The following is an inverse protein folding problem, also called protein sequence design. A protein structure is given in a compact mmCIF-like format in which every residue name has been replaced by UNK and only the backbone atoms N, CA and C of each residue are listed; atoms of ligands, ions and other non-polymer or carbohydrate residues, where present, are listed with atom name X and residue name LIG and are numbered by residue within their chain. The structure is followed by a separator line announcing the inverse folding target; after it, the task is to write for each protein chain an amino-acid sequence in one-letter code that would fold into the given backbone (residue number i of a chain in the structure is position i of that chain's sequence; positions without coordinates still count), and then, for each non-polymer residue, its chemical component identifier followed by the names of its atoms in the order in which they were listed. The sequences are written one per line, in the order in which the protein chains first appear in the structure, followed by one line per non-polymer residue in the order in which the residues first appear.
data_IF_899554167749
#
_entry.id   IF_899554167749
#
_cell.length_a   1.000
_cell.length_b   1.000
_cell.length_c   1.000
_cell.angle_alpha   90.00
_cell.angle_beta   90.00
_cell.angle_gamma   90.00
#
_symmetry.space_group_name_H-M   'P 1'
#
loop_
_entity.id
_entity.type
_entity.pdbx_description
1 polymer ?
#
# COMPACT_ATOMS: atom_id res chain seq x y z
N UNK A 1 -4.10 -18.94 -12.69
CA UNK A 1 -3.54 -18.31 -11.37
C UNK A 1 -3.62 -17.81 -9.83
N UNK A 2 -5.04 -18.10 -9.85
CA UNK A 2 -6.17 -17.65 -8.51
C UNK A 2 -5.52 -18.61 -7.36
N UNK A 3 -5.42 -20.15 -7.01
CA UNK A 3 -4.39 -21.23 -6.54
C UNK A 3 -3.27 -21.06 -6.17
N UNK A 4 -2.70 -19.58 -6.32
CA UNK A 4 -1.22 -19.20 -6.21
C UNK A 4 -0.64 -20.21 -7.11
N UNK A 5 -0.74 -20.84 -8.50
CA UNK A 5 0.12 -21.42 -9.00
C UNK A 5 0.90 -20.94 -9.86
N UNK A 6 2.02 -20.11 -8.99
CA UNK A 6 2.43 -18.87 -9.76
C UNK A 6 4.21 -19.22 -9.63
N UNK A 7 4.94 -18.37 -10.16
CA UNK A 7 6.70 -18.30 -9.60
C UNK A 7 7.34 -17.10 -10.62
N UNK A 8 8.63 -16.91 -10.16
CA UNK A 8 8.98 -15.74 -10.82
C UNK A 8 10.26 -16.88 -11.66
N UNK A 9 11.16 -16.19 -13.00
CA UNK A 9 11.83 -16.86 -13.31
C UNK A 9 13.05 -15.47 -13.72
N UNK A 10 13.80 -15.71 -13.33
CA UNK A 10 15.06 -14.73 -13.60
C UNK A 10 16.00 -15.10 -14.75
N UNK A 11 15.94 -14.61 -15.55
CA UNK A 11 17.17 -14.95 -16.99
C UNK A 11 18.26 -13.99 -16.71
N UNK A 12 19.11 -14.12 -16.13
CA UNK A 12 20.64 -13.46 -16.19
C UNK A 12 21.46 -13.11 -17.91
N UNK A 13 22.33 -11.81 -17.53
CA UNK A 13 22.61 -12.11 -18.64
C UNK A 13 24.16 -12.55 -19.30
N UNK A 14 24.29 -13.00 -19.96
CA UNK A 14 25.38 -14.00 -20.46
C UNK A 14 26.79 -13.64 -19.66
N UNK A 15 27.17 -12.15 -19.27
CA UNK A 15 27.82 -11.62 -19.17
C UNK A 15 27.15 -11.33 -17.24
N UNK A 16 27.76 -11.34 -16.53
CA UNK A 16 27.88 -11.12 -15.35
C UNK A 16 27.74 -10.20 -14.49
N UNK A 17 28.59 -9.73 -15.42
CA UNK A 17 29.31 -7.75 -15.02
C UNK A 17 28.44 -6.66 -15.75
N UNK A 18 27.43 -7.31 -16.99
CA UNK A 18 26.34 -6.15 -17.16
C UNK A 18 25.56 -5.94 -16.41
N UNK A 19 25.23 -4.51 -15.88
CA UNK A 19 24.22 -4.24 -15.25
C UNK A 19 24.46 -4.57 -13.53
N UNK A 20 25.95 -5.29 -12.80
CA UNK A 20 25.45 -5.11 -11.88
C UNK A 20 24.67 -4.41 -10.74
N UNK A 21 24.52 -5.48 -9.85
CA UNK A 21 23.60 -4.64 -8.60
C UNK A 21 24.37 -5.12 -7.22
N UNK A 22 23.81 -4.65 -5.92
CA UNK A 22 24.46 -5.40 -4.58
C UNK A 22 23.18 -6.40 -4.05
N UNK A 23 22.04 -5.45 -4.44
CA UNK A 23 20.78 -6.59 -4.01
C UNK A 23 19.74 -6.82 -4.90
N UNK A 24 19.04 -7.41 -5.24
CA UNK A 24 18.08 -7.96 -6.19
C UNK A 24 17.23 -8.47 -5.86
N UNK A 25 15.52 -7.98 -5.95
CA UNK A 25 14.56 -8.37 -4.98
C UNK A 25 13.58 -8.86 -6.09
N UNK A 26 12.48 -9.62 -5.93
CA UNK A 26 11.96 -9.99 -6.84
C UNK A 26 9.92 -10.16 -5.78
N UNK A 27 9.22 -9.28 -6.84
CA UNK A 27 7.96 -9.27 -6.36
C UNK A 27 7.06 -9.72 -7.29
N UNK A 28 5.91 -10.59 -6.91
CA UNK A 28 4.77 -10.97 -8.12
C UNK A 28 3.43 -10.10 -7.20
N UNK A 29 2.72 -9.69 -7.89
CA UNK A 29 1.19 -9.39 -7.35
C UNK A 29 0.50 -10.08 -7.63
N UNK A 30 -0.15 -10.89 -6.60
CA UNK A 30 -1.26 -11.32 -6.72
C UNK A 30 -2.75 -10.52 -5.83
N UNK A 31 -4.03 -11.04 -5.88
CA UNK A 31 -4.99 -10.89 -6.14
C UNK A 31 -5.84 -12.27 -5.40
N UNK A 32 -7.33 -11.91 -4.14
CA UNK A 32 -7.45 -13.21 -3.93
C UNK A 32 -8.76 -12.62 -3.51
N UNK A 33 -10.18 -12.71 -3.70
CA UNK A 33 -11.79 -13.21 -2.91
C UNK A 33 -11.61 -14.03 -2.04
N UNK A 34 -11.11 -13.62 -1.14
CA UNK A 34 -11.90 -14.50 0.08
C UNK A 34 -12.31 -14.19 1.30
N UNK A 35 -13.70 -14.97 1.02
CA UNK A 35 -14.98 -14.80 1.83
C UNK A 35 -14.32 -14.88 3.66
N UNK A 36 -14.63 -13.93 4.84
CA UNK A 36 -14.01 -14.21 5.49
C UNK A 36 -14.19 -15.40 6.72
N UNK A 37 -13.50 -16.14 7.22
CA UNK A 37 -13.89 -18.07 7.52
C UNK A 37 -13.63 -18.83 6.59
N UNK A 38 -12.96 -18.21 5.06
CA UNK A 38 -12.48 -19.82 4.12
C UNK A 38 -11.49 -20.21 4.26
N UNK A 39 -11.24 -21.00 4.07
CA UNK A 39 -9.60 -21.21 3.69
C UNK A 39 -9.35 -21.44 2.09
N UNK A 40 -10.25 -21.37 1.11
CA UNK A 40 -10.22 -21.28 -0.15
C UNK A 40 -10.60 -20.14 -0.73
N UNK A 41 -10.08 -19.27 -1.71
CA UNK A 41 -10.33 -18.16 -2.54
C UNK A 41 -11.86 -18.98 -3.53
N UNK A 42 -12.23 -17.86 -3.93
CA UNK A 42 -13.24 -17.64 -5.09
C UNK A 42 -12.58 -17.27 -6.35
N UNK A 43 -11.95 -18.73 -7.06
CA UNK A 43 -11.27 -18.88 -8.21
C UNK A 43 -11.93 -18.49 -9.21
N UNK A 44 -13.41 -18.11 -9.30
CA UNK A 44 -14.25 -17.91 -10.37
C UNK A 44 -14.41 -16.07 -10.60
N UNK A 45 -14.27 -15.33 -9.43
CA UNK A 45 -13.99 -13.81 -9.32
C UNK A 45 -13.36 -13.56 -10.39
N UNK A 46 -13.71 -12.65 -10.95
CA UNK A 46 -12.79 -11.54 -12.15
C UNK A 46 -12.51 -10.34 -11.76
N UNK A 47 -13.44 -9.55 -10.89
CA UNK A 47 -13.40 -8.02 -10.62
C UNK A 47 -13.59 -7.60 -9.45
N UNK A 48 -13.93 -8.21 -8.54
CA UNK A 48 -14.29 -7.97 -7.18
C UNK A 48 -13.26 -8.57 -6.07
N UNK A 49 -12.04 -8.57 -6.36
CA UNK A 49 -10.88 -8.98 -5.50
C UNK A 49 -11.31 -8.09 -4.15
N UNK A 50 -11.05 -8.66 -3.03
CA UNK A 50 -10.74 -8.27 -1.41
C UNK A 50 -9.28 -8.41 -0.89
N UNK A 51 -8.41 -8.80 -1.77
CA UNK A 51 -7.40 -9.35 -0.97
C UNK A 51 -6.11 -9.19 -1.85
N UNK A 52 -5.11 -8.26 -1.49
CA UNK A 52 -3.79 -7.89 -2.35
C UNK A 52 -2.97 -8.53 -1.81
N UNK A 53 -1.65 -9.13 -2.12
CA UNK A 53 -0.33 -9.49 -1.57
C UNK A 53 1.20 -9.13 -2.70
N UNK A 54 1.85 -9.09 -2.09
CA UNK A 54 3.07 -9.86 -2.05
C UNK A 54 3.57 -11.21 -2.12
N UNK A 55 3.69 -11.67 -3.08
CA UNK A 55 4.33 -12.91 -2.90
C UNK A 55 3.80 -13.67 -2.22
N UNK A 56 2.03 -13.89 -2.41
CA UNK A 56 1.44 -14.35 -1.67
C UNK A 56 1.21 -14.17 0.14
N UNK A 57 1.88 -13.19 0.27
CA UNK A 57 1.72 -12.06 1.96
C UNK A 57 0.88 -10.67 1.64
N UNK A 58 0.52 -10.32 2.93
CA UNK A 58 0.08 -9.68 3.10
C UNK A 58 0.56 -8.71 4.15
N UNK A 59 0.63 -7.56 4.47
CA UNK A 59 1.56 -6.51 5.61
C UNK A 59 0.33 -7.16 6.42
N UNK A 60 0.84 -7.45 8.20
CA UNK A 60 2.57 -7.50 8.42
C UNK A 60 3.43 -8.47 8.22
N UNK A 61 2.54 -9.33 7.32
CA UNK A 61 2.97 -10.95 7.46
C UNK A 61 4.50 -11.24 5.92
N UNK A 62 4.18 -9.29 5.95
CA UNK A 62 5.40 -9.13 4.67
C UNK A 62 6.77 -9.00 5.21
N UNK A 63 8.11 -9.71 4.48
CA UNK A 63 9.43 -9.30 5.66
C UNK A 63 9.86 -8.12 4.59
N UNK A 64 10.29 -7.44 4.90
CA UNK A 64 11.15 -5.83 4.44
C UNK A 64 12.47 -6.26 3.94
N UNK A 65 12.54 -5.36 2.82
CA UNK A 65 14.01 -4.83 2.06
C UNK A 65 15.04 -4.62 2.58
N UNK A 66 15.60 -5.51 3.41
CA UNK A 66 17.02 -5.16 4.02
C UNK A 66 18.18 -4.78 2.97
N UNK A 67 18.34 -3.66 3.17
CA UNK A 67 19.32 -3.02 2.37
C UNK A 67 20.67 -2.29 3.13
N UNK A 68 21.65 -2.46 2.75
CA UNK A 68 22.69 -1.84 3.06
C UNK A 68 23.27 0.00 2.73
N UNK A 69 23.22 1.14 3.32
CA UNK A 69 23.71 2.23 3.08
C UNK A 69 24.18 2.00 1.11
N UNK A 70 24.44 2.73 0.46
CA UNK A 70 24.77 3.23 -0.97
C UNK A 70 24.79 1.64 -2.07
N UNK A 71 24.16 0.41 -0.90
CA UNK A 71 23.69 -1.00 -2.03
C UNK A 71 22.91 -0.14 -3.43
N UNK A 72 23.38 -0.29 -5.13
CA UNK A 72 22.94 -0.38 -6.05
C UNK A 72 21.56 -1.45 -5.85
N UNK A 73 20.34 -1.58 -5.44
CA UNK A 73 19.22 -2.21 -5.42
C UNK A 73 18.22 -2.22 -6.89
N UNK A 74 18.07 -3.25 -6.67
CA UNK A 74 16.77 -3.63 -7.60
C UNK A 74 16.05 -4.35 -7.43
N UNK A 75 14.37 -3.64 -7.94
CA UNK A 75 13.36 -4.65 -7.68
C UNK A 75 12.68 -4.86 -8.80
N UNK A 76 12.15 -6.48 -9.09
CA UNK A 76 11.62 -7.05 -10.26
C UNK A 76 10.06 -6.83 -9.41
N UNK A 77 9.25 -6.32 -10.53
CA UNK A 77 7.92 -6.54 -10.11
C UNK A 77 7.50 -6.91 -11.02
N UNK A 78 6.58 -8.28 -11.31
CA UNK A 78 5.30 -8.75 -12.08
C UNK A 78 3.83 -8.60 -11.46
N UNK A 79 3.10 -8.09 -12.31
CA UNK A 79 1.50 -7.88 -12.45
C UNK A 79 1.00 -9.43 -12.59
N UNK A 80 0.53 -9.98 -11.79
CA UNK A 80 -0.66 -11.30 -12.02
C UNK A 80 -2.33 -10.88 -11.56
N UNK A 81 -2.07 -10.00 -11.34
CA UNK A 81 -3.29 -9.22 -11.16
C UNK A 81 -4.51 -8.97 -12.40
N UNK A 82 -6.02 -8.54 -12.54
CA UNK A 82 -6.35 -8.40 -13.31
C UNK A 82 -6.96 -7.07 -13.45
N UNK A 83 -6.07 -6.09 -12.85
CA UNK A 83 -5.66 -4.55 -12.29
C UNK A 83 -4.24 -3.82 -12.32
N UNK A 84 -3.98 -3.03 -12.82
CA UNK A 84 -2.86 -2.49 -12.77
C UNK A 84 -2.67 -1.58 -11.17
N UNK A 85 -1.17 -2.07 -11.25
CA UNK A 85 -0.67 -1.26 -9.62
C UNK A 85 0.49 0.07 -9.80
N UNK A 86 0.16 0.75 -9.43
CA UNK A 86 1.32 2.10 -9.17
C UNK A 86 2.26 1.72 -8.33
N UNK A 87 3.49 1.40 -8.51
CA UNK A 87 4.24 0.47 -7.31
C UNK A 87 5.10 1.47 -6.99
N UNK A 88 4.92 2.56 -5.36
CA UNK A 88 5.78 3.62 -5.02
C UNK A 88 6.63 3.07 -3.94
N UNK A 89 7.40 3.86 -3.79
CA UNK A 89 8.70 4.13 -3.41
C UNK A 89 8.64 5.03 -2.47
N UNK A 90 9.09 5.40 -0.90
CA UNK A 90 9.18 6.70 -0.10
C UNK A 90 10.99 6.73 0.01
N UNK A 91 10.98 8.11 -0.20
CA UNK A 91 12.56 8.57 0.07
C UNK A 91 13.91 7.88 -0.75
N UNK A 92 13.35 7.84 -1.90
CA UNK A 92 13.80 7.48 -2.99
C UNK A 92 13.23 7.48 -4.49
N UNK A 93 14.33 8.14 -5.48
CA UNK A 93 13.86 8.13 -6.61
C UNK A 93 14.46 6.80 -7.05
N UNK A 94 14.01 6.22 -8.58
CA UNK A 94 14.56 5.17 -9.05
C UNK A 94 14.60 5.30 -10.64
N UNK A 95 14.89 4.79 -11.41
CA UNK A 95 15.01 4.33 -12.41
C UNK A 95 14.24 3.52 -13.07
N UNK A 96 12.98 3.17 -14.41
CA UNK A 96 12.85 2.19 -15.11
C UNK A 96 13.81 1.37 -15.71
N UNK A 97 14.60 0.55 -15.53
CA UNK A 97 15.54 -0.25 -16.00
C UNK A 97 15.16 -1.50 -16.29
N UNK A 98 13.84 -1.91 -16.73
CA UNK A 98 13.76 -2.82 -17.59
C UNK A 98 12.45 -2.95 -17.75
N UNK A 99 11.62 -4.09 -18.79
CA UNK A 99 9.79 -4.04 -19.08
C UNK A 99 10.03 -5.31 -19.01
N UNK A 100 8.97 -6.35 -19.07
CA UNK A 100 8.46 -7.13 -19.99
C UNK A 100 9.74 -7.82 -21.71
N UNK A 101 9.37 -6.65 -22.07
CA UNK A 101 10.50 -7.04 -23.34
C UNK A 101 11.99 -6.97 -23.19
N UNK A 102 12.48 -6.59 -22.02
CA UNK A 102 13.94 -6.68 -21.61
C UNK A 102 14.31 -5.51 -20.85
N UNK A 103 15.62 -5.36 -20.96
CA UNK A 103 16.37 -4.27 -20.44
C UNK A 103 16.45 -3.03 -21.03
N UNK A 104 15.72 -1.84 -20.75
CA UNK A 104 15.97 -0.17 -21.46
C UNK A 104 17.32 0.24 -21.10
N UNK A 105 17.92 0.65 -22.66
CA UNK A 105 19.01 1.56 -22.71
C UNK A 105 19.30 2.55 -21.69
N UNK A 106 20.39 2.21 -21.47
CA UNK A 106 20.62 3.97 -20.37
C UNK A 106 20.33 5.06 -20.98
N UNK A 107 20.10 5.44 -22.28
CA UNK A 107 19.41 6.67 -22.46
C UNK A 107 18.31 6.74 -22.82
N UNK A 108 17.58 5.73 -22.13
CA UNK A 108 16.12 5.82 -22.29
C UNK A 108 15.31 5.55 -21.11
N UNK A 109 16.01 5.22 -20.01
CA UNK A 109 15.80 5.19 -18.42
C UNK A 109 15.08 6.45 -18.73
N UNK A 110 13.79 6.03 -17.45
CA UNK A 110 13.86 7.75 -17.02
C UNK A 110 13.43 7.28 -15.65
N UNK A 111 13.33 8.80 -14.70
CA UNK A 111 13.06 8.57 -13.34
C UNK A 111 12.22 8.70 -12.95
N UNK A 112 11.63 7.82 -11.62
CA UNK A 112 10.32 7.81 -11.27
C UNK A 112 10.13 7.68 -9.82
N UNK A 113 9.02 7.79 -8.82
CA UNK A 113 9.02 7.64 -7.45
C UNK A 113 7.91 6.44 -7.24
N UNK A 114 6.77 6.34 -8.62
CA UNK A 114 5.86 5.63 -8.80
C UNK A 114 5.97 5.17 -10.33
N UNK A 115 5.50 3.50 -10.39
CA UNK A 115 5.80 2.87 -11.97
C UNK A 115 4.48 2.36 -11.61
N UNK A 116 3.75 2.51 -12.97
CA UNK A 116 2.50 2.01 -13.25
C UNK A 116 3.14 0.57 -14.22
N UNK A 117 2.40 -0.84 -13.42
CA UNK A 117 2.44 -2.35 -13.87
C UNK A 117 0.91 -2.73 -14.32
N UNK A 118 1.04 -2.83 -15.88
CA UNK A 118 -0.41 -3.36 -16.49
C UNK A 118 -0.29 -4.40 -16.40
N UNK A 119 -1.85 -4.85 -16.50
CA UNK A 119 -2.03 -7.00 -16.20
C UNK A 119 -1.10 -7.52 -17.06
N UNK A 120 -0.51 -8.37 -16.50
CA UNK A 120 0.78 -9.02 -17.05
C UNK A 120 1.98 -8.81 -17.88
N UNK A 121 1.96 -6.91 -17.27
CA UNK A 121 3.52 -6.90 -17.57
C UNK A 121 4.46 -6.94 -16.08
N UNK A 122 5.84 -6.51 -16.47
CA UNK A 122 6.85 -6.51 -15.62
C UNK A 122 7.70 -5.35 -15.69
N UNK A 123 8.07 -5.06 -14.55
CA UNK A 123 9.19 -4.11 -14.54
C UNK A 123 10.33 -3.98 -13.84
N UNK A 124 11.58 -3.79 -13.89
CA UNK A 124 12.77 -4.00 -12.96
C UNK A 124 13.00 -2.28 -13.04
N UNK A 125 13.21 -2.31 -11.38
CA UNK A 125 13.30 -0.80 -11.08
C UNK A 125 15.00 -0.59 -10.19
N UNK A 126 16.08 0.44 -10.68
CA UNK A 126 16.74 0.47 -9.95
C UNK A 126 17.15 1.95 -9.23
N UNK A 127 17.45 1.91 -7.79
CA UNK A 127 18.12 2.90 -7.12
C UNK A 127 19.66 2.62 -6.15
N UNK A 128 19.92 3.55 -5.64
CA UNK A 128 20.92 3.79 -5.04
C UNK A 128 20.52 3.85 -3.36
N UNK A 129 20.54 2.95 -2.70
CA UNK A 129 20.29 3.03 -1.46
C UNK A 129 21.01 3.79 -0.08
N UNK A 130 21.05 5.25 -1.14
CA UNK A 130 21.61 6.52 -0.19
C UNK A 130 20.88 7.13 0.71
N UNK A 131 20.05 6.89 1.46
CA UNK A 131 18.81 7.72 2.28
C UNK A 131 18.20 6.83 3.64
N UNK A 132 19.77 6.57 4.42
CA UNK A 132 19.32 5.31 5.77
C UNK A 132 18.00 5.91 6.51
N UNK A 133 16.98 4.83 6.50
CA UNK A 133 15.82 5.11 7.34
C UNK A 133 15.08 3.70 6.66
N UNK A 134 13.45 3.75 7.41
CA UNK A 134 12.49 3.24 7.01
C UNK A 134 11.39 3.88 6.35
N UNK A 135 11.61 3.01 4.81
CA UNK A 135 10.86 3.37 3.73
C UNK A 135 9.53 2.85 3.35
N UNK A 136 8.48 3.74 3.49
CA UNK A 136 7.76 2.40 2.83
C UNK A 136 7.48 2.02 1.68
N UNK A 137 7.22 1.03 0.90
CA UNK A 137 7.16 0.54 -0.64
C UNK A 137 5.76 0.21 -0.90
N UNK A 138 5.35 0.43 -1.06
CA UNK A 138 3.93 -0.40 -1.33
C UNK A 138 3.26 0.31 -2.73
N UNK A 139 1.62 -0.37 -2.87
CA UNK A 139 0.64 -0.31 -4.17
C UNK A 139 0.02 0.64 -3.40
N UNK A 140 0.36 2.01 -4.63
CA UNK A 140 -0.44 3.28 -4.05
C UNK A 140 -2.00 3.39 -4.68
N UNK A 141 -2.90 2.16 -4.91
CA UNK A 141 -4.12 2.27 -4.88
C UNK A 141 -4.51 2.09 -3.23
N UNK A 142 -5.02 3.13 -2.46
CA UNK A 142 -4.95 2.58 -1.31
C UNK A 142 -5.92 1.95 -0.72
N UNK A 143 -6.99 1.09 -1.49
CA UNK A 143 -7.80 -0.18 -0.95
C UNK A 143 -6.62 -1.47 -0.98
N UNK A 144 -5.31 -1.53 -1.67
CA UNK A 144 -4.61 -2.61 -2.30
C UNK A 144 -3.80 -2.48 -0.65
N UNK A 145 -3.70 -1.54 -0.07
CA UNK A 145 -3.05 -1.25 0.95
C UNK A 145 -3.64 -1.22 2.46
N UNK A 146 -4.84 -1.71 1.88
CA UNK A 146 -6.14 -1.57 3.55
C UNK A 146 -6.78 -3.43 3.68
N UNK A 147 -6.63 -4.30 2.80
CA UNK A 147 -7.13 -5.57 2.84
C UNK A 147 -7.79 -6.07 4.41
N UNK A 148 -8.53 -6.98 4.79
CA UNK A 148 -9.26 -7.57 3.53
C UNK A 148 -10.73 -6.01 3.54
N UNK A 149 -10.94 -5.93 2.69
CA UNK A 149 -12.58 -4.34 2.57
C UNK A 149 -13.42 -5.00 2.03
N UNK A 150 -14.50 -4.56 2.27
CA UNK A 150 -15.61 -5.08 2.09
C UNK A 150 -16.21 -4.03 1.04
N UNK A 151 -17.04 -4.23 0.07
CA UNK A 151 -17.75 -3.56 -1.03
C UNK A 151 -19.48 -2.79 -0.58
N UNK A 152 -19.73 -3.56 0.51
CA UNK A 152 -21.05 -3.51 1.03
C UNK A 152 -21.49 -2.79 2.04
N UNK A 153 -20.59 -2.24 3.08
CA UNK A 153 -20.83 -1.38 4.27
C UNK A 153 -20.67 0.45 3.64
N UNK A 154 -21.72 1.04 4.02
CA UNK A 154 -22.09 2.82 3.78
C UNK A 154 -20.95 3.38 4.64
N UNK A 155 -20.84 4.30 3.75
CA UNK A 155 -19.49 5.32 4.70
C UNK A 155 -20.11 6.11 4.98
N UNK A 156 -19.73 6.03 6.82
CA UNK A 156 -20.64 6.58 7.70
C UNK A 156 -19.78 8.18 8.34
N UNK A 157 -18.37 8.42 7.86
CA UNK A 157 -17.77 9.56 7.79
C UNK A 157 -18.69 10.84 8.08
N UNK A 158 -18.43 11.91 8.91
CA UNK A 158 -18.90 12.80 9.78
C UNK A 158 -20.75 12.80 10.26
N UNK A 159 -21.06 11.21 10.49
CA UNK A 159 -22.44 10.96 10.99
C UNK A 159 -22.18 11.10 12.06
N UNK A 160 -23.34 11.86 13.11
CA UNK A 160 -23.64 11.65 14.50
C UNK A 160 -24.08 10.36 14.92
N UNK A 161 -23.34 9.93 15.35
CA UNK A 161 -23.85 7.45 15.51
C UNK A 161 -24.48 8.15 17.26
N UNK A 162 -24.04 9.19 18.13
CA UNK A 162 -24.15 8.79 19.34
C UNK A 162 -25.20 8.77 19.99
N UNK A 163 -26.53 9.82 19.50
CA UNK A 163 -27.88 9.73 20.29
C UNK A 163 -28.71 8.38 19.83
N UNK A 164 -28.23 7.66 18.43
CA UNK A 164 -28.69 6.17 17.80
C UNK A 164 -27.82 5.34 18.47
N UNK A 165 -26.66 5.36 18.62
CA UNK A 165 -25.56 4.41 19.26
C UNK A 165 -26.23 3.75 21.37
N UNK A 166 -26.61 5.17 21.62
CA UNK A 166 -27.92 4.80 23.06
C UNK A 166 -28.81 3.39 22.83
N UNK A 167 -29.76 3.79 22.00
CA UNK A 167 -30.95 3.30 21.41
C UNK A 167 -30.55 1.65 20.93
N UNK A 168 -29.66 1.83 19.75
CA UNK A 168 -29.01 0.47 19.68
C UNK A 168 -28.63 -0.16 20.51
N UNK A 169 -27.55 0.03 21.19
CA UNK A 169 -26.99 -0.77 22.48
C UNK A 169 -27.91 -0.98 23.71
N UNK A 170 -29.23 -0.34 23.49
CA UNK A 170 -30.09 -1.37 24.25
C UNK A 170 -30.73 -2.76 23.70
N UNK A 171 -30.59 -2.80 22.40
CA UNK A 171 -31.27 -3.76 21.64
C UNK A 171 -30.19 -4.65 21.37
N UNK A 172 -29.06 -4.21 20.85
CA UNK A 172 -27.88 -4.98 20.28
C UNK A 172 -26.46 -4.37 21.64
N UNK A 173 -26.36 -5.04 22.52
CA UNK A 173 -25.47 -5.05 23.81
C UNK A 173 -23.48 -4.46 22.96
N UNK A 174 -23.19 -5.36 21.68
CA UNK A 174 -22.40 -5.39 21.53
C UNK A 174 -22.50 -4.64 20.36
N UNK A 175 -23.20 -3.57 20.04
CA UNK A 175 -22.94 -2.37 18.69
C UNK A 175 -22.04 -1.54 19.13
N UNK A 176 -21.10 -1.80 18.24
CA UNK A 176 -19.77 -0.45 18.38
C UNK A 176 -20.00 0.52 17.47
N UNK A 177 -20.14 1.96 17.55
CA UNK A 177 -20.31 2.93 16.66
C UNK A 177 -18.96 2.72 16.03
N UNK A 178 -18.82 2.73 14.66
CA UNK A 178 -17.35 2.70 13.99
C UNK A 178 -17.52 3.29 12.32
N UNK A 179 -16.60 4.09 11.98
CA UNK A 179 -16.12 4.65 10.87
C UNK A 179 -16.78 6.11 10.72
N UNK A 180 -16.74 6.69 11.95
CA UNK A 180 -17.08 8.23 12.07
C UNK A 180 -16.03 9.28 11.65
N UNK A 181 -15.16 8.72 12.19
CA UNK A 181 -13.54 9.83 11.90
C UNK A 181 -12.59 8.92 10.41
N UNK A 182 -12.65 8.06 10.21
CA UNK A 182 -11.40 7.33 9.36
C UNK A 182 -11.99 5.75 9.30
N UNK A 183 -10.50 5.51 8.88
CA UNK A 183 -10.21 3.53 8.88
C UNK A 183 -9.85 3.83 9.99
N UNK A 184 -8.57 4.76 10.29
CA UNK A 184 -7.73 4.72 11.51
C UNK A 184 -8.07 4.37 12.47
N UNK A 185 -9.65 5.26 13.31
CA UNK A 185 -10.41 4.90 14.10
C UNK A 185 -11.09 3.19 14.18
N UNK A 186 -11.13 2.93 13.05
CA UNK A 186 -11.36 1.07 12.90
C UNK A 186 -10.34 0.68 13.20
N UNK A 187 -9.45 0.86 12.56
CA UNK A 187 -7.52 0.10 13.44
C UNK A 187 -7.79 0.14 14.24
N UNK A 188 -7.82 0.91 15.00
CA UNK A 188 -7.71 1.31 16.22
C UNK A 188 -8.53 0.97 17.60
N UNK A 189 -9.88 1.13 16.78
CA UNK A 189 -10.57 0.70 17.78
C UNK A 189 -10.73 -1.38 17.94
N UNK A 190 -10.38 -2.11 17.14
CA UNK A 190 -9.92 -3.24 16.43
C UNK A 190 -9.54 -4.23 17.26
N UNK A 191 -7.85 -2.61 17.48
CA UNK A 191 -6.72 -3.68 18.61
C UNK A 191 -6.98 -3.39 19.53
N UNK A 192 -7.95 -2.11 20.37
CA UNK A 192 -7.93 -1.86 21.65
C UNK A 192 -8.75 -3.11 22.16
N UNK A 193 -9.92 -3.32 21.16
CA UNK A 193 -11.45 -4.22 21.85
C UNK A 193 -11.34 -5.82 21.26
N UNK A 194 -9.82 -6.38 21.32
CA UNK A 194 -9.32 -7.58 20.59
C UNK A 194 -11.22 -8.36 20.36
N UNK A 195 -11.71 -7.88 19.07
CA UNK A 195 -13.00 -7.98 18.48
C UNK A 195 -12.39 -9.61 17.65
N UNK A 196 -13.10 -10.45 18.15
CA UNK A 196 -13.11 -11.76 17.41
C UNK A 196 -13.07 -11.92 15.96
N UNK A 197 -12.47 -12.03 15.05
CA UNK A 197 -12.51 -12.02 13.45
C UNK A 197 -13.09 -13.82 13.75
N UNK A 198 -13.49 -13.95 12.65
CA UNK A 198 -13.88 -15.43 12.29
C UNK A 198 -12.35 -15.42 11.94
N UNK A 199 -12.38 -17.38 12.39
CA UNK A 199 -10.93 -18.34 11.90
C UNK A 199 -10.96 -17.88 10.28
N UNK A 200 -9.36 -18.01 9.90
CA UNK A 200 -8.97 -17.71 8.72
C UNK A 200 -9.25 -16.39 8.23
N UNK A 201 -9.59 -15.19 9.27
CA UNK A 201 -9.74 -13.65 8.46
C UNK A 201 -8.73 -12.91 8.81
N UNK A 202 -7.98 -12.36 7.81
CA UNK A 202 -6.83 -11.58 7.94
C UNK A 202 -7.94 -9.99 8.55
N UNK A 203 -6.99 -9.29 10.08
CA UNK A 203 -7.58 -7.87 9.86
C UNK A 203 -6.92 -7.09 8.67
N UNK A 204 -7.56 -5.97 9.01
CA UNK A 204 -7.94 -4.44 8.18
C UNK A 204 -6.82 -3.92 9.43
N UNK A 205 -5.94 -3.22 7.97
CA UNK A 205 -5.51 -1.75 8.40
C UNK A 205 -4.45 -2.29 9.48
N UNK A 206 -3.34 -2.70 9.69
CA UNK A 206 -2.51 -3.94 10.91
C UNK A 206 -1.21 -3.19 10.91
N UNK A 207 -0.72 -3.95 11.86
CA UNK A 207 0.94 -3.55 11.91
C UNK A 207 1.15 -2.51 12.72
N UNK A 208 2.28 -2.40 13.52
CA UNK A 208 2.89 -1.59 14.71
C UNK A 208 4.40 -0.99 13.78
N UNK A 209 4.77 0.23 14.18
CA UNK A 209 5.74 0.61 13.71
C UNK A 209 6.55 1.49 14.97
N UNK A 210 7.48 2.08 14.87
CA UNK A 210 8.05 3.00 16.00
C UNK A 210 7.35 3.61 16.55
N UNK A 211 6.41 4.59 16.04
CA UNK A 211 5.44 5.54 16.63
C UNK A 211 3.84 5.36 16.45
N UNK A 212 4.09 3.99 16.63
CA UNK A 212 2.17 3.78 16.67
C UNK A 212 1.92 2.52 15.30
N UNK A 213 0.77 2.40 15.18
CA UNK A 213 0.01 1.51 14.37
C UNK A 213 0.27 2.15 12.91
N UNK A 214 0.66 1.31 12.07
CA UNK A 214 0.74 1.74 10.58
C UNK A 214 -0.34 1.97 9.87
N UNK A 215 -1.37 1.20 10.28
CA UNK A 215 -2.76 1.18 9.30
C UNK A 215 -2.24 1.16 8.35
N UNK A 216 -2.37 -0.38 7.92
CA UNK A 216 -1.59 -0.86 6.19
C UNK A 216 -2.22 -2.25 6.35
N UNK A 217 -2.13 -3.02 5.30
CA UNK A 217 -2.19 -4.15 4.90
C UNK A 217 -1.86 -4.48 3.63
N UNK A 218 -2.04 -5.98 3.26
CA UNK A 218 -2.03 -6.12 1.64
C UNK A 218 -0.76 -5.87 1.20
N UNK A 219 -0.49 -5.02 0.03
CA UNK A 219 0.55 -4.30 -0.80
C UNK A 219 1.38 -3.82 0.03
N UNK A 220 1.89 -3.83 1.01
CA UNK A 220 2.82 -2.72 1.73
C UNK A 220 4.27 -3.72 2.17
N UNK A 221 5.20 -3.51 2.28
CA UNK A 221 6.56 -3.73 3.21
C UNK A 221 7.16 -2.31 3.02
N UNK A 222 8.59 -2.49 3.91
CA UNK A 222 9.23 -1.58 4.33
C UNK A 222 10.36 -1.86 3.84
N UNK A 223 11.47 -0.75 3.18
CA UNK A 223 12.50 -0.68 2.65
C UNK A 223 13.22 -0.03 3.73
N UNK A 224 14.41 -0.75 4.50
CA UNK A 224 15.36 -0.45 5.80
C UNK A 224 16.84 -0.26 4.96
N UNK A 225 16.96 1.20 5.45
CA UNK A 225 18.62 1.05 4.55
C UNK A 225 18.98 1.40 6.04
N UNK A 226 20.10 0.58 6.12
CA UNK A 226 21.45 0.22 7.17
C UNK A 226 22.42 1.11 7.00
N UNK A 227 23.01 1.60 7.78
CA UNK A 227 24.83 2.01 7.50
C UNK A 227 25.05 0.73 8.05
N UNK A 228 26.41 0.12 8.40
CA UNK A 228 27.34 -1.08 8.38
C UNK A 228 26.41 -2.43 8.46
N UNK A 229 25.86 -2.87 7.62
CA UNK A 229 25.45 -4.15 7.45
C UNK A 229 26.46 -4.61 6.49
N UNK A 230 26.43 -6.20 6.93
CA UNK A 230 27.30 -7.36 6.02
C UNK A 230 26.69 -6.50 4.19
N UNK A 231 27.46 -7.45 3.46
CA UNK A 231 27.06 -7.19 1.64
C UNK A 231 26.13 -8.38 1.42
N UNK A 232 25.95 -9.30 2.25
CA UNK A 232 24.92 -10.24 2.24
C UNK A 232 23.81 -10.29 3.59
N UNK A 233 23.98 -9.45 4.47
CA UNK A 233 23.10 -9.51 5.92
C UNK A 233 21.52 -9.01 5.02
N UNK A 234 20.51 -10.35 5.26
CA UNK A 234 19.08 -9.66 5.15
C UNK A 234 18.21 -10.07 6.29
N UNK A 235 18.83 -9.90 7.52
CA UNK A 235 17.81 -10.06 8.74
C UNK A 235 17.65 -8.74 8.91
N UNK A 236 16.22 -8.43 9.23
CA UNK A 236 15.42 -7.89 10.13
C UNK A 236 17.01 -6.38 11.06
N UNK A 237 17.10 -5.35 10.66
CA UNK A 237 18.44 -4.47 11.74
C UNK A 237 17.10 -4.20 12.71
N UNK A 238 15.90 -4.33 12.95
CA UNK A 238 14.96 -3.56 13.91
C UNK A 238 14.56 -2.21 13.31
N UNK A 239 13.98 -1.23 14.22
CA UNK A 239 13.51 -0.07 13.73
C UNK A 239 14.83 0.97 13.68
N UNK A 240 14.52 2.19 12.52
CA UNK A 240 15.86 3.32 12.20
C UNK A 240 16.05 3.97 13.63
N UNK A 241 17.47 4.13 13.63
CA UNK A 241 17.49 5.11 14.82
C UNK A 241 17.42 6.41 14.28
N UNK A 242 16.73 7.13 14.31
CA UNK A 242 16.12 8.32 14.27
C UNK A 242 17.42 9.63 14.97
N UNK A 243 18.41 10.30 14.14
CA UNK A 243 19.02 11.37 14.57
C UNK A 243 18.62 12.27 16.09
N UNK A 244 18.84 12.81 16.91
CA UNK A 244 18.79 13.43 17.83
C UNK A 244 17.86 15.00 17.15
N UNK A 245 16.45 15.22 17.93
CA UNK A 245 15.85 16.06 16.93
C UNK A 245 15.57 16.42 15.86
N UNK A 246 15.46 15.04 14.99
CA UNK A 246 14.72 15.33 13.94
C UNK A 246 13.72 14.30 14.07
N UNK A 247 13.17 13.97 14.87
CA UNK A 247 11.97 13.35 15.10
C UNK A 247 10.76 14.68 14.94
N UNK A 248 10.05 14.45 14.69
CA UNK A 248 8.34 15.04 14.75
C UNK A 248 7.66 15.22 15.83
N UNK A 249 7.23 15.85 16.90
CA UNK A 249 6.58 15.96 17.92
C UNK A 249 5.12 17.05 17.88
N UNK A 250 4.17 16.39 18.90
CA UNK A 250 3.06 17.82 18.47
C UNK A 250 3.28 18.36 19.32
N UNK A 251 2.72 19.26 18.49
CA UNK A 251 2.94 20.97 19.07
C UNK A 251 1.82 21.31 19.97
N UNK A 252 1.91 21.14 21.35
CA UNK A 252 0.46 21.25 22.11
C UNK A 252 -0.28 22.95 22.64
N UNK A 253 0.66 23.46 21.67
CA UNK A 253 0.36 25.11 21.69
C UNK A 253 -0.04 25.89 20.80
N UNK A 254 -0.86 27.41 21.07
CA UNK A 254 -1.64 27.58 20.29
C UNK A 254 -1.48 28.04 18.75
N UNK A 255 -1.56 27.18 18.27
CA UNK A 255 -1.60 27.48 16.56
C UNK A 255 -2.10 28.85 16.58
N UNK A 256 -1.86 29.70 15.43
CA UNK A 256 -1.99 31.14 15.38
C UNK A 256 -3.69 31.06 14.80
N UNK A 257 -4.62 31.66 15.00
CA UNK A 257 -6.03 31.07 13.96
C UNK A 257 -5.70 31.10 12.88
N UNK A 258 -6.22 30.23 12.10
CA UNK A 258 -6.28 30.00 10.79
C UNK A 258 -7.38 30.75 10.35
N UNK A 259 -6.67 31.49 9.40
CA UNK A 259 -7.00 32.18 8.61
C UNK A 259 -7.34 31.78 7.38
N UNK A 260 -8.86 31.04 7.59
CA UNK A 260 -9.42 30.29 6.29
C UNK A 260 -9.65 31.75 5.11
N UNK A 261 -8.93 31.83 3.97
CA UNK A 261 -9.76 32.40 3.31
C UNK A 261 -11.21 32.54 3.12
N UNK A 262 -11.66 33.60 3.07
CA UNK A 262 -13.36 33.46 2.92
C UNK A 262 -13.63 33.46 1.44
N UNK A 263 -14.30 32.06 1.11
CA UNK A 263 -14.55 31.87 -0.13
C UNK A 263 -15.37 32.93 -0.75
N UNK A 264 -14.98 33.98 -1.99
CA UNK A 264 -15.79 34.96 -2.20
C UNK A 264 -16.56 34.01 -3.63
N UNK A 265 -18.46 33.43 -3.00
CA UNK A 265 -18.71 33.20 -4.00
C UNK A 265 -18.98 34.34 -4.87
N UNK A 266 -18.68 34.24 -6.04
CA UNK A 266 -19.52 35.63 -7.26
C UNK A 266 -20.79 35.51 -7.06
N UNK A 267 -21.35 36.42 -6.55
CA UNK A 267 -22.38 37.19 -7.16
C UNK A 267 -22.45 37.51 -8.19
N UNK A 268 -23.30 36.09 -8.98
CA UNK A 268 -23.53 35.77 -10.49
C UNK A 268 -23.09 34.27 -10.66
N UNK A 269 -23.69 33.32 -10.40
CA UNK A 269 -23.75 32.40 -10.84
C UNK A 269 -23.57 32.22 -11.91
N UNK A 270 -22.34 31.26 -12.59
CA UNK A 270 -22.17 30.92 -13.99
C UNK A 270 -23.42 29.89 -14.33
N UNK A 271 -24.52 30.54 -15.33
CA UNK A 271 -25.20 29.07 -15.76
C UNK A 271 -24.33 27.85 -16.82
N UNK A 272 -23.99 27.40 -16.10
CA UNK A 272 -23.23 26.04 -17.16
C UNK A 272 -24.36 25.49 -17.74
N UNK A 273 -24.40 25.15 -18.99
CA UNK A 273 -25.08 24.56 -19.78
C UNK A 273 -24.37 23.04 -19.57
N UNK A 274 -24.85 22.33 -18.79
CA UNK A 274 -24.54 20.73 -18.83
C UNK A 274 -25.23 20.63 -19.70
N UNK A 275 -24.98 19.86 -20.78
CA UNK A 275 -25.15 18.63 -21.80
C UNK A 275 -25.35 17.17 -20.69
N UNK A 276 -26.18 16.73 -20.24
CA UNK A 276 -26.17 15.27 -20.13
C UNK A 276 -25.60 14.34 -21.24
N UNK A 277 -24.78 12.97 -20.93
CA UNK A 277 -24.32 12.31 -22.21
C UNK A 277 -25.83 10.98 -22.22
N UNK A 278 -26.31 11.82 -23.01
CA UNK A 278 -27.48 10.92 -23.89
C UNK A 278 -27.14 9.92 -23.96
N UNK A 279 -27.58 8.76 -23.34
CA UNK A 279 -27.44 7.14 -23.92
C UNK A 279 -26.27 6.45 -24.10
N UNK A 280 -25.88 5.51 -23.67
CA UNK A 280 -24.93 4.37 -24.46
C UNK A 280 -25.27 3.86 -25.99
N UNK A 281 -24.62 4.70 -26.89
CA UNK A 281 -24.70 3.85 -28.24
C UNK A 281 -23.71 2.33 -27.82
N UNK A 282 -24.29 1.40 -28.15
CA UNK A 282 -23.74 0.22 -28.24
C UNK A 282 -22.85 0.35 -28.70
N UNK A 283 -21.70 -0.47 -28.55
CA UNK A 283 -20.82 -1.04 -28.73
C UNK A 283 -20.05 -2.74 -28.25
#
# INVERSE_FOLDING_TARGET
MAMGMMGSWVTHPKNPKLMPVDRDFVFLLSSYDIEPGSYTPRIAEMLNFNLWAFNSRVFPGTDPLVVRKNDRVRIRVGNLTMTNHPIHLHGHEFEVTGTDGGWVPKTARWPEVTTDIAVGQMRAIEFVANNPGDWAFHCHKSHHTMNPMGHDVPTLLGVKQGDLVKKIGNLVPDYMPMGATGMAEMSEMAGMMDMPLPENTLPMMSGTGQFGAIDMGGMFTTLKVREGLARNDYKDPGPYKNPKGTVAHEVINDLPPVERSEMTVPEGGTEMSVRKPMGHMEH
#
